data_IF_083053058458
#
_entry.id   IF_083053058458
#
_cell.length_a   1.000
_cell.length_b   1.000
_cell.length_c   1.000
_cell.angle_alpha   90.00
_cell.angle_beta   90.00
_cell.angle_gamma   90.00
#
_symmetry.space_group_name_H-M   'P 1'
#
loop_
_entity.id
_entity.type
_entity.pdbx_description
1 polymer ?
#
# COMPACT_ATOMS: atom_id res chain seq x y z
N UNK A 1 -0.87 -38.82 -28.49
CA UNK A 1 -0.31 -38.44 -28.02
C UNK A 1 -1.15 -36.90 -28.04
N UNK A 2 -2.48 -36.52 -27.79
CA UNK A 2 -2.87 -35.32 -28.46
C UNK A 2 -2.12 -33.85 -27.91
N UNK A 3 -1.57 -32.80 -28.71
CA UNK A 3 -0.70 -31.76 -28.60
C UNK A 3 -1.78 -31.22 -27.07
N UNK A 4 -1.73 -31.03 -26.35
CA UNK A 4 -2.30 -30.44 -25.15
C UNK A 4 -2.50 -29.20 -25.73
N UNK A 5 -4.04 -28.62 -25.38
CA UNK A 5 -4.11 -27.09 -26.31
C UNK A 5 -3.07 -25.70 -25.33
N UNK A 6 -2.23 -25.54 -25.81
CA UNK A 6 -1.26 -24.41 -25.24
C UNK A 6 -2.13 -23.22 -24.76
N UNK A 7 -3.00 -23.00 -25.37
CA UNK A 7 -4.23 -21.91 -24.16
C UNK A 7 -4.71 -22.38 -22.80
N UNK A 8 -5.08 -23.67 -22.94
CA UNK A 8 -5.70 -24.55 -21.57
C UNK A 8 -4.71 -24.66 -20.70
N UNK A 9 -3.50 -24.65 -20.99
CA UNK A 9 -2.43 -24.62 -20.35
C UNK A 9 -1.53 -23.38 -19.84
N UNK A 10 -2.16 -22.16 -20.68
CA UNK A 10 -1.31 -20.86 -19.75
C UNK A 10 -2.69 -20.00 -19.31
N UNK A 11 -3.63 -20.44 -19.31
CA UNK A 11 -5.34 -20.42 -18.40
C UNK A 11 -4.89 -20.84 -17.10
N UNK A 12 -4.19 -22.41 -17.44
CA UNK A 12 -4.53 -23.27 -16.00
C UNK A 12 -3.30 -23.02 -14.86
N UNK A 13 -2.19 -22.35 -15.61
CA UNK A 13 -0.95 -21.85 -14.71
C UNK A 13 -1.32 -20.59 -14.26
N UNK A 14 -1.36 -19.53 -15.06
CA UNK A 14 -2.54 -18.23 -14.74
C UNK A 14 -3.42 -18.23 -13.39
N UNK A 15 -4.27 -19.16 -13.75
CA UNK A 15 -5.17 -19.26 -12.67
C UNK A 15 -4.42 -19.87 -11.24
N UNK A 16 -3.25 -20.57 -11.42
CA UNK A 16 -2.93 -21.58 -10.49
C UNK A 16 -1.86 -19.99 -9.58
N UNK A 17 -1.53 -19.36 -10.11
CA UNK A 17 -0.32 -18.18 -9.79
C UNK A 17 -1.21 -17.13 -9.09
N UNK A 18 -2.36 -16.96 -9.80
CA UNK A 18 -3.38 -15.61 -9.04
C UNK A 18 -3.99 -16.35 -7.99
N UNK A 19 -4.12 -18.15 -7.41
CA UNK A 19 -4.97 -18.26 -6.73
C UNK A 19 -3.86 -17.93 -5.14
N UNK A 20 -2.48 -18.71 -5.84
CA UNK A 20 -1.17 -18.57 -5.03
C UNK A 20 -1.14 -16.90 -4.28
N UNK A 21 -1.95 -15.61 -5.23
CA UNK A 21 -1.56 -14.34 -4.95
C UNK A 21 -2.56 -14.45 -3.92
N UNK A 22 -3.85 -14.63 -3.94
CA UNK A 22 -5.11 -13.61 -3.39
C UNK A 22 -5.01 -15.17 -2.19
N UNK A 23 -4.37 -15.84 -1.53
CA UNK A 23 -4.14 -17.12 -1.00
C UNK A 23 -3.34 -15.96 0.43
N UNK A 24 -2.81 -14.97 -0.21
CA UNK A 24 -2.44 -14.27 1.10
C UNK A 24 -2.75 -12.80 1.49
N UNK A 25 -2.52 -12.36 2.95
CA UNK A 25 -3.02 -11.13 3.31
C UNK A 25 -2.43 -9.69 2.26
N UNK A 26 -1.02 -9.84 1.72
CA UNK A 26 -0.48 -9.18 1.02
C UNK A 26 -0.71 -8.97 -0.26
N UNK A 27 -1.27 -9.80 -0.69
CA UNK A 27 -1.67 -10.24 -2.62
C UNK A 27 -3.19 -9.71 -2.56
N UNK A 28 -3.40 -9.82 -1.61
CA UNK A 28 -5.06 -8.92 -1.55
C UNK A 28 -4.88 -7.69 -1.35
N UNK A 29 -4.10 -7.18 -0.35
CA UNK A 29 -4.28 -6.21 -0.39
C UNK A 29 -3.86 -5.11 -1.42
N UNK A 30 -2.67 -6.05 -2.56
CA UNK A 30 -2.32 -5.43 -3.99
C UNK A 30 -3.61 -5.36 -4.27
N UNK A 31 -4.02 -6.31 -4.89
CA UNK A 31 -5.15 -6.62 -5.89
C UNK A 31 -6.14 -5.71 -5.52
N UNK A 32 -6.48 -5.71 -4.26
CA UNK A 32 -7.80 -3.95 -3.71
C UNK A 32 -7.17 -2.84 -3.94
N UNK A 33 -5.94 -2.52 -3.52
CA UNK A 33 -5.32 -1.53 -3.85
C UNK A 33 -5.47 -1.03 -5.46
N UNK A 34 -4.57 -2.05 -6.36
CA UNK A 34 -4.63 -1.64 -7.94
C UNK A 34 -6.32 -1.33 -8.40
N UNK A 35 -7.07 -2.20 -7.77
CA UNK A 35 -8.55 -1.78 -7.87
C UNK A 35 -9.13 -0.50 -7.42
N UNK A 36 -8.65 -0.06 -6.84
CA UNK A 36 -8.90 1.14 -6.10
C UNK A 36 -8.56 2.26 -6.81
N UNK A 37 -7.17 2.55 -7.54
CA UNK A 37 -6.81 3.08 -8.18
C UNK A 37 -7.20 2.95 -9.32
N UNK A 38 -7.52 2.51 -10.00
CA UNK A 38 -7.73 2.38 -11.19
C UNK A 38 -9.04 2.37 -11.52
N UNK A 39 -9.74 2.30 -10.26
CA UNK A 39 -11.48 3.39 -10.66
C UNK A 39 -11.21 5.07 -10.46
N UNK A 40 -9.84 5.37 -9.75
CA UNK A 40 -9.86 6.61 -9.24
C UNK A 40 -9.62 7.31 -10.95
N UNK A 41 -8.67 6.40 -11.30
CA UNK A 41 -8.14 7.33 -12.92
C UNK A 41 -9.63 7.08 -14.09
N UNK A 42 -10.64 6.38 -13.58
CA UNK A 42 -11.73 6.80 -14.31
C UNK A 42 -12.38 8.40 -13.93
N UNK A 43 -12.88 9.01 -15.31
CA UNK A 43 -13.35 10.05 -15.43
C UNK A 43 -14.73 9.97 -14.86
N UNK A 44 -15.32 10.84 -14.56
CA UNK A 44 -16.62 11.03 -13.57
C UNK A 44 -17.80 10.56 -15.05
N UNK A 45 -17.45 10.47 -15.71
CA UNK A 45 -19.14 10.87 -16.71
C UNK A 45 -19.02 8.47 -16.54
N UNK A 46 -17.60 8.20 -16.27
CA UNK A 46 -17.93 6.45 -16.10
C UNK A 46 -18.23 6.12 -14.87
N UNK A 47 -18.05 7.12 -14.11
CA UNK A 47 -18.07 6.50 -12.77
C UNK A 47 -19.67 6.95 -12.33
N UNK A 48 -20.78 7.53 -12.83
CA UNK A 48 -21.68 7.54 -13.27
C UNK A 48 -22.31 7.26 -13.91
N UNK A 49 -21.98 7.01 -15.49
CA UNK A 49 -22.69 6.20 -16.27
C UNK A 49 -22.29 5.09 -16.73
N UNK A 50 -22.93 4.16 -15.53
CA UNK A 50 -22.88 2.50 -15.86
C UNK A 50 -24.70 2.57 -16.02
N UNK A 51 -25.32 3.07 -16.85
CA UNK A 51 -26.82 2.60 -16.77
C UNK A 51 -27.46 1.40 -17.44
N UNK A 52 -26.37 0.49 -18.02
CA UNK A 52 -26.64 -0.93 -18.00
C UNK A 52 -25.74 -2.21 -17.03
N UNK A 53 -25.04 -2.01 -15.66
CA UNK A 53 -24.63 -2.48 -14.61
C UNK A 53 -25.00 -0.95 -13.51
N UNK A 54 -25.48 -1.24 -12.57
CA UNK A 54 -26.27 -0.49 -11.25
C UNK A 54 -24.84 -0.75 -10.33
N UNK A 55 -23.69 -0.57 -10.83
CA UNK A 55 -22.43 -0.97 -9.91
C UNK A 55 -22.06 1.03 -9.07
N UNK A 56 -22.29 0.71 -7.58
CA UNK A 56 -22.04 1.80 -6.89
C UNK A 56 -20.61 2.08 -6.70
N UNK A 57 -19.52 2.60 -7.40
CA UNK A 57 -17.94 2.22 -7.73
C UNK A 57 -17.59 3.20 -6.70
N UNK A 58 -18.33 4.38 -6.08
CA UNK A 58 -17.85 5.07 -4.95
C UNK A 58 -17.99 4.18 -3.61
N UNK A 59 -18.80 3.78 -3.74
CA UNK A 59 -19.08 3.01 -2.61
C UNK A 59 -18.58 2.04 -2.30
N UNK A 60 -17.80 1.17 -3.70
CA UNK A 60 -17.13 -0.11 -3.57
C UNK A 60 -15.58 0.64 -3.29
N UNK A 61 -15.42 1.74 -3.53
CA UNK A 61 -13.60 2.15 -3.23
C UNK A 61 -13.60 2.37 -1.31
N UNK A 62 -14.85 3.22 -1.41
CA UNK A 62 -14.87 3.35 -0.23
C UNK A 62 -14.89 2.01 0.69
N UNK A 63 -15.61 0.62 0.49
CA UNK A 63 -15.16 -0.36 1.26
C UNK A 63 -13.97 -1.07 0.95
N UNK A 64 -13.38 -0.99 -0.19
CA UNK A 64 -12.22 -1.23 -0.29
C UNK A 64 -10.86 -0.50 0.12
N UNK A 65 -10.92 0.47 0.71
CA UNK A 65 -9.90 1.15 1.68
C UNK A 65 -10.78 0.84 2.47
N UNK A 66 -11.78 0.91 3.59
CA UNK A 66 -12.19 0.27 4.54
C UNK A 66 -11.34 -1.26 4.91
N UNK A 67 -11.78 -2.53 4.49
CA UNK A 67 -11.31 -3.23 4.24
C UNK A 67 -9.98 -4.01 4.41
N UNK A 68 -9.15 -3.15 3.50
CA UNK A 68 -7.81 -2.71 3.48
C UNK A 68 -7.09 -1.81 4.69
N UNK A 69 -8.00 -1.20 5.50
CA UNK A 69 -7.41 -0.80 6.54
C UNK A 69 -7.69 -1.63 8.07
N UNK A 70 -8.46 -2.14 7.56
CA UNK A 70 -9.44 -3.12 8.95
C UNK A 70 -7.59 -4.19 8.90
N UNK A 71 -8.00 -4.71 7.89
CA UNK A 71 -6.70 -5.63 7.54
C UNK A 71 -5.48 -5.42 7.80
N UNK A 72 -4.55 -3.91 8.01
CA UNK A 72 -3.72 -3.65 8.46
C UNK A 72 -3.49 -3.15 9.78
N UNK A 73 -4.39 -3.72 10.79
CA UNK A 73 -4.20 -3.20 12.33
C UNK A 73 -3.40 -4.31 12.88
N UNK A 74 -3.60 -5.44 12.25
CA UNK A 74 -2.27 -6.33 12.28
C UNK A 74 -0.59 -6.51 12.08
N UNK A 75 -0.69 -5.41 10.89
CA UNK A 75 0.88 -4.70 11.15
C UNK A 75 2.02 -4.25 12.18
N UNK A 76 1.55 -4.44 13.03
CA UNK A 76 2.36 -4.57 13.94
C UNK A 76 2.99 -5.73 14.28
N UNK A 77 2.62 -6.69 14.46
CA UNK A 77 2.96 -7.90 14.53
C UNK A 77 4.22 -7.93 13.55
N UNK A 78 4.19 -7.66 12.19
CA UNK A 78 5.15 -7.83 11.38
C UNK A 78 6.22 -6.79 11.33
N UNK A 79 6.06 -5.57 11.98
CA UNK A 79 7.16 -4.54 12.62
C UNK A 79 8.02 -5.03 13.17
N UNK A 80 7.50 -5.60 14.70
CA UNK A 80 7.89 -5.94 15.84
C UNK A 80 8.92 -7.43 15.03
N UNK A 81 8.44 -7.95 14.09
CA UNK A 81 9.66 -9.19 13.76
C UNK A 81 11.06 -8.44 13.16
N UNK A 82 10.28 -7.59 11.88
CA UNK A 82 11.27 -6.18 11.08
C UNK A 82 12.40 -5.98 12.07
N UNK A 83 11.46 -5.07 13.00
CA UNK A 83 12.50 -4.31 14.49
C UNK A 83 13.62 -5.61 15.17
N UNK A 84 13.01 -6.93 15.58
CA UNK A 84 13.85 -8.40 16.22
C UNK A 84 14.98 -8.38 15.60
N UNK A 85 14.45 -8.64 13.55
CA UNK A 85 16.09 -8.94 12.75
C UNK A 85 17.16 -8.05 12.79
N UNK A 86 16.68 -6.61 12.75
CA UNK A 86 17.00 -5.51 12.54
C UNK A 86 18.50 -5.39 14.08
N UNK A 87 17.78 -5.33 14.98
CA UNK A 87 18.34 -5.28 16.43
C UNK A 87 19.30 -6.21 16.55
N UNK A 88 19.25 -7.41 15.61
CA UNK A 88 19.80 -8.84 16.09
C UNK A 88 21.09 -8.84 15.24
N UNK A 89 20.86 -8.19 13.91
CA UNK A 89 22.04 -7.87 13.33
C UNK A 89 23.60 -7.32 13.97
N UNK A 90 24.26 -8.39 13.55
CA UNK A 90 25.65 -7.90 14.13
C UNK A 90 26.11 -6.14 13.75
N UNK A 91 25.89 -6.03 12.74
CA UNK A 91 25.86 -4.32 12.72
C UNK A 91 24.76 -3.82 11.93
N UNK A 92 23.22 -3.35 13.40
CA UNK A 92 22.15 -2.82 12.74
C UNK A 92 22.19 -1.63 11.97
N UNK A 93 21.68 -1.45 10.80
CA UNK A 93 21.65 -0.19 9.85
C UNK A 93 20.96 0.69 10.94
N UNK A 94 21.53 2.24 11.13
CA UNK A 94 20.68 3.20 11.72
C UNK A 94 19.37 3.38 11.10
N UNK A 95 19.55 3.50 9.44
CA UNK A 95 18.27 4.09 8.64
C UNK A 95 17.52 2.89 9.08
N UNK A 96 17.58 1.87 9.19
CA UNK A 96 16.51 0.31 9.22
C UNK A 96 16.13 0.54 10.39
N UNK A 97 17.03 1.10 11.70
CA UNK A 97 16.26 1.06 13.25
C UNK A 97 15.10 2.50 13.12
N UNK A 98 15.85 3.06 12.46
CA UNK A 98 14.88 4.51 12.47
C UNK A 98 13.66 4.45 11.38
N UNK A 99 13.34 3.50 10.51
CA UNK A 99 12.38 3.23 9.16
C UNK A 99 11.93 1.88 10.55
N UNK A 100 11.96 1.47 11.27
CA UNK A 100 11.09 0.28 12.43
C UNK A 100 10.70 1.34 13.14
N UNK A 101 11.42 2.39 13.84
CA UNK A 101 10.37 3.18 15.39
C UNK A 101 9.54 3.85 14.06
N UNK A 102 9.99 4.56 12.80
CA UNK A 102 8.70 5.58 12.16
C UNK A 102 7.65 4.37 12.21
N UNK A 103 7.72 3.47 11.30
CA UNK A 103 6.58 2.20 11.24
C UNK A 103 6.07 1.93 12.07
N UNK A 104 6.11 1.68 13.48
CA UNK A 104 5.91 1.81 14.78
C UNK A 104 5.25 2.83 15.21
N UNK A 105 5.64 3.79 14.98
CA UNK A 105 5.09 5.33 15.33
C UNK A 105 3.57 5.34 14.23
N UNK A 106 3.53 4.91 13.05
CA UNK A 106 3.12 4.75 12.05
C UNK A 106 1.55 4.28 12.28
N UNK A 107 1.67 3.21 12.64
CA UNK A 107 0.72 1.89 12.66
C UNK A 107 -0.12 1.80 14.03
N UNK A 108 1.00 2.26 15.30
CA UNK A 108 0.18 2.68 16.72
C UNK A 108 -0.70 3.42 15.85
N UNK A 109 -0.86 5.00 15.74
CA UNK A 109 -1.37 6.16 15.39
C UNK A 109 -2.50 5.51 14.20
N UNK A 110 -2.16 5.13 13.14
CA UNK A 110 -3.14 4.72 12.13
C UNK A 110 -4.63 3.59 13.03
N UNK A 111 -3.96 2.33 13.51
CA UNK A 111 -5.13 1.72 14.38
C UNK A 111 -5.73 2.31 15.36
N UNK A 112 -5.33 3.44 16.06
CA UNK A 112 -6.41 3.81 16.72
C UNK A 112 -6.94 5.19 16.33
N UNK A 113 -6.64 5.75 15.12
CA UNK A 113 -7.64 6.17 14.39
C UNK A 113 -8.87 6.03 13.40
N UNK A 114 -8.02 4.45 13.09
CA UNK A 114 -9.39 3.69 12.58
C UNK A 114 -10.12 3.30 13.35
N UNK A 115 -9.88 2.87 14.72
CA UNK A 115 -10.79 2.32 15.58
C UNK A 115 -11.76 3.41 16.23
N UNK A 116 -11.57 4.45 16.37
CA UNK A 116 -11.65 5.92 16.50
C UNK A 116 -12.93 6.02 15.52
N UNK A 117 -12.91 5.82 14.49
CA UNK A 117 -13.41 6.11 13.34
C UNK A 117 -14.51 4.88 13.15
N UNK A 118 -14.43 4.13 13.66
CA UNK A 118 -15.44 3.01 14.04
C UNK A 118 -16.27 2.99 14.96
N UNK A 119 -16.21 3.91 16.39
CA UNK A 119 -16.37 4.06 17.07
C UNK A 119 -16.58 3.19 18.46
N UNK A 120 -15.40 2.29 18.00
CA UNK A 120 -14.45 0.75 19.06
C UNK A 120 -13.98 1.63 20.22
N UNK A 121 -12.56 2.65 19.88
CA UNK A 121 -12.09 3.60 20.58
C UNK A 121 -13.01 5.48 21.32
N UNK A 122 -13.35 5.49 21.91
CA UNK A 122 -14.01 6.63 22.14
C UNK A 122 -13.00 7.48 22.33
N UNK A 123 -12.56 8.45 21.16
CA UNK A 123 -11.35 10.37 21.22
C UNK A 123 -12.14 10.76 20.49
N UNK A 124 -11.79 12.07 20.64
CA UNK A 124 -12.37 13.55 20.09
C UNK A 124 -12.02 13.62 18.69
N UNK A 125 -12.84 13.82 18.03
CA UNK A 125 -12.42 13.91 16.72
C UNK A 125 -11.65 14.66 16.32
N UNK A 126 -11.32 15.98 16.91
CA UNK A 126 -9.83 16.51 16.63
C UNK A 126 -8.59 15.52 17.00
N UNK A 127 -9.03 14.93 17.66
CA UNK A 127 -7.54 14.02 18.25
C UNK A 127 -7.42 13.13 17.11
N UNK A 128 -8.70 11.69 16.94
CA UNK A 128 -8.58 11.45 15.55
C UNK A 128 -7.74 12.05 14.00
N UNK A 129 -8.56 12.67 13.75
CA UNK A 129 -7.69 13.67 12.95
C UNK A 129 -6.38 13.97 13.20
N UNK A 130 -5.78 14.14 14.22
CA UNK A 130 -4.31 14.36 14.49
C UNK A 130 -3.79 12.97 14.54
N UNK A 131 -4.25 12.09 14.66
CA UNK A 131 -3.63 10.79 14.80
C UNK A 131 -3.34 10.41 13.01
N UNK A 132 -4.33 10.75 12.15
CA UNK A 132 -3.95 10.72 10.80
C UNK A 132 -3.07 11.15 10.31
N UNK A 133 -2.75 12.49 10.63
CA UNK A 133 -1.93 13.49 10.20
C UNK A 133 -0.56 12.95 10.66
N UNK A 134 -0.46 12.68 11.88
CA UNK A 134 0.87 12.59 12.59
C UNK A 134 1.24 10.74 12.07
N UNK A 135 0.55 10.09 11.43
CA UNK A 135 0.07 8.81 11.26
C UNK A 135 1.39 8.68 10.13
N UNK A 136 0.32 9.66 8.83
CA UNK A 136 1.21 10.05 7.43
C UNK A 136 2.82 10.80 7.66
N UNK A 137 2.88 11.50 8.59
CA UNK A 137 4.31 12.38 8.66
C UNK A 137 4.73 10.97 9.40
N UNK A 138 4.76 10.05 9.63
CA UNK A 138 5.76 8.90 10.41
C UNK A 138 5.86 8.03 8.81
N UNK A 139 4.67 7.91 7.94
CA UNK A 139 5.05 7.23 6.36
C UNK A 139 6.32 8.08 6.19
N UNK A 140 5.64 9.20 5.88
CA UNK A 140 6.49 10.40 5.13
C UNK A 140 7.75 10.48 5.68
N UNK A 141 8.56 10.51 6.92
CA UNK A 141 10.05 9.69 7.58
C UNK A 141 10.63 8.40 6.78
N UNK A 142 9.38 7.55 6.48
CA UNK A 142 9.87 6.22 6.12
C UNK A 142 10.41 6.24 5.08
N UNK A 143 9.39 7.07 3.64
CA UNK A 143 10.09 7.75 2.21
C UNK A 143 10.73 7.89 2.13
N UNK A 144 11.41 8.81 3.08
CA UNK A 144 12.61 10.06 3.00
C UNK A 144 13.05 8.85 3.39
N UNK A 145 13.82 8.17 4.39
CA UNK A 145 14.41 7.22 4.76
C UNK A 145 14.96 6.10 4.13
N UNK A 146 13.77 5.46 2.79
CA UNK A 146 14.14 4.80 1.58
C UNK A 146 14.93 5.51 0.99
N UNK A 147 15.01 7.01 0.56
CA UNK A 147 15.67 7.41 -0.80
C UNK A 147 16.86 7.98 0.16
N UNK A 148 16.98 7.93 0.97
CA UNK A 148 18.64 7.71 2.04
C UNK A 148 19.26 6.73 1.62
N UNK A 149 18.33 5.40 2.43
CA UNK A 149 18.74 4.02 1.86
C UNK A 149 19.47 3.52 0.17
N UNK A 150 18.70 3.76 -1.08
CA UNK A 150 18.59 3.67 -1.79
C UNK A 150 19.62 4.76 -2.79
N UNK A 151 20.19 6.28 -2.13
CA UNK A 151 20.87 6.74 -2.62
C UNK A 151 21.96 6.80 -2.05
N UNK A 152 22.17 6.10 -0.90
CA UNK A 152 23.69 5.86 -0.14
C UNK A 152 24.73 5.26 -0.68
N UNK A 153 25.66 4.95 -0.40
CA UNK A 153 26.94 4.95 -0.36
C UNK A 153 27.21 3.06 -1.18
N UNK A 154 25.73 2.21 -1.65
CA UNK A 154 25.49 0.95 -2.26
C UNK A 154 26.16 0.75 -3.37
N UNK A 155 25.72 -0.40 -3.68
CA UNK A 155 25.36 -0.73 -5.19
C UNK A 155 24.35 -1.32 -5.56
N UNK A 156 24.12 -0.73 -7.11
CA UNK A 156 22.50 -0.79 -7.14
C UNK A 156 22.23 -1.82 -7.32
N UNK A 157 21.53 -2.90 -6.80
CA UNK A 157 21.15 -4.31 -7.02
C UNK A 157 19.80 -4.66 -8.26
N UNK A 158 19.50 -5.40 -8.33
CA UNK A 158 18.46 -5.89 -9.27
C UNK A 158 17.18 -5.36 -8.33
N UNK A 159 16.69 -5.01 -9.22
CA UNK A 159 15.02 -4.28 -8.51
C UNK A 159 15.45 -2.57 -8.17
N UNK A 160 16.60 -1.83 -7.76
CA UNK A 160 16.82 -0.46 -7.54
C UNK A 160 15.77 0.22 -8.55
N UNK A 161 16.01 0.18 -9.64
CA UNK A 161 15.11 1.40 -10.17
C UNK A 161 13.38 1.39 -9.78
N UNK A 162 13.17 -0.12 -9.90
CA UNK A 162 11.21 -0.64 -9.36
C UNK A 162 11.15 -0.21 -7.83
N UNK A 163 12.14 0.04 -6.80
CA UNK A 163 11.89 0.64 -5.56
C UNK A 163 12.53 2.37 -5.93
N UNK A 164 12.57 2.45 -6.88
CA UNK A 164 13.13 4.49 -6.55
C UNK A 164 11.45 4.73 -7.39
N UNK A 165 11.54 4.33 -8.31
CA UNK A 165 9.72 4.40 -9.28
C UNK A 165 8.33 4.16 -7.97
N UNK A 166 8.44 3.17 -7.41
CA UNK A 166 7.59 2.70 -5.79
C UNK A 166 8.19 4.21 -5.24
N UNK A 167 8.89 4.33 -4.76
CA UNK A 167 9.52 5.82 -3.47
C UNK A 167 8.91 7.04 -3.97
N UNK A 168 9.55 7.22 -5.40
CA UNK A 168 9.08 8.40 -5.99
C UNK A 168 7.05 8.53 -6.17
N UNK A 169 6.54 7.54 -6.63
CA UNK A 169 5.40 7.29 -6.57
C UNK A 169 4.81 7.55 -5.27
N UNK A 170 4.89 7.18 -3.55
CA UNK A 170 4.49 7.20 -2.96
C UNK A 170 5.05 8.49 -2.02
N UNK A 171 5.99 8.94 -2.29
CA UNK A 171 6.71 10.69 -1.95
C UNK A 171 5.71 12.10 -2.23
N UNK A 172 4.78 12.16 -3.05
CA UNK A 172 3.99 13.08 -3.00
C UNK A 172 2.71 12.86 -2.43
N UNK A 173 2.19 11.31 -2.24
CA UNK A 173 1.24 10.93 -1.53
C UNK A 173 1.60 10.89 -0.11
N UNK A 174 2.34 10.68 0.59
CA UNK A 174 2.96 11.04 1.90
C UNK A 174 2.67 12.05 1.73
N UNK A 175 3.33 13.30 1.26
CA UNK A 175 3.28 14.46 1.54
C UNK A 175 1.87 14.83 1.75
N UNK A 176 0.84 14.67 0.89
CA UNK A 176 -0.44 15.20 0.70
C UNK A 176 -1.69 14.79 2.04
N UNK A 177 -1.45 13.42 2.17
CA UNK A 177 -2.27 12.77 3.88
C UNK A 177 -1.13 13.48 5.29
N UNK A 178 0.13 14.06 4.66
CA UNK A 178 0.76 14.90 6.24
C UNK A 178 0.40 16.24 6.45
N UNK A 179 -0.27 16.84 5.60
CA UNK A 179 -0.95 18.24 5.93
C UNK A 179 -2.59 18.53 5.88
N UNK A 180 -3.29 19.57 6.58
CA UNK A 180 -4.44 19.14 6.97
C UNK A 180 -5.36 20.63 5.17
N UNK A 181 -5.91 19.54 4.74
CA UNK A 181 -6.70 20.15 3.29
C UNK A 181 -6.08 19.18 2.29
N UNK A 182 -5.00 18.42 2.25
CA UNK A 182 -4.24 17.56 1.27
C UNK A 182 -3.02 18.37 0.74
N UNK A 183 -2.29 18.28 -0.52
CA UNK A 183 -1.11 19.05 -0.74
C UNK A 183 -1.19 18.55 -2.45
N UNK A 184 -1.69 17.72 -2.82
CA UNK A 184 -1.54 17.64 -4.41
C UNK A 184 -3.36 17.53 -4.60
N UNK A 185 -3.55 17.27 -6.10
CA UNK A 185 -4.93 17.45 -6.19
C UNK A 185 -5.42 15.63 -6.81
N UNK A 186 -6.68 15.50 -7.45
CA UNK A 186 -7.16 13.80 -6.85
C UNK A 186 -6.44 13.38 -8.33
N UNK A 187 -6.26 13.99 -9.56
CA UNK A 187 -5.46 13.23 -10.12
C UNK A 187 -4.30 12.69 -10.25
N UNK A 188 -3.95 13.35 -9.35
CA UNK A 188 -1.81 13.28 -9.01
C UNK A 188 -1.61 12.06 -7.91
N UNK A 189 -3.47 12.05 -6.78
CA UNK A 189 -3.57 10.97 -6.10
C UNK A 189 -3.52 9.95 -6.72
N UNK A 190 -4.82 9.46 -7.53
CA UNK A 190 -4.50 8.20 -8.46
C UNK A 190 -4.04 8.22 -9.45
N UNK A 191 -2.89 8.56 -10.50
CA UNK A 191 -1.69 8.31 -10.87
C UNK A 191 -0.75 7.96 -9.90
N UNK A 192 -0.14 8.28 -9.18
CA UNK A 192 0.81 8.19 -8.05
C UNK A 192 0.40 6.59 -7.85
N UNK A 193 -0.83 6.88 -6.95
CA UNK A 193 -1.31 5.45 -6.32
C UNK A 193 -1.23 4.70 -7.20
N UNK A 194 -1.69 4.89 -8.90
CA UNK A 194 -1.49 3.29 -9.37
C UNK A 194 -0.26 3.16 -9.69
N UNK A 195 0.67 3.67 -10.05
CA UNK A 195 1.96 3.66 -10.68
C UNK A 195 2.56 2.69 -9.01
N UNK A 196 2.42 2.92 -7.65
CA UNK A 196 2.56 2.46 -6.42
C UNK A 196 2.26 1.11 -6.33
N UNK A 197 0.46 0.61 -6.67
CA UNK A 197 -0.61 -0.33 -6.69
C UNK A 197 -0.15 -1.36 -7.38
N UNK A 198 0.74 -0.90 -8.93
CA UNK A 198 1.15 -1.92 -9.88
C UNK A 198 2.26 -2.62 -9.85
N UNK A 199 3.36 -1.46 -9.46
CA UNK A 199 5.03 -1.84 -8.64
C UNK A 199 4.21 -3.01 -7.93
N UNK A 200 3.58 -2.59 -6.52
CA UNK A 200 3.17 -3.38 -5.65
C UNK A 200 3.11 -4.74 -6.17
N UNK A 201 1.67 -5.26 -6.68
CA UNK A 201 1.10 -6.25 -7.38
C UNK A 201 1.92 -6.70 -8.41
N UNK A 202 3.15 -6.49 -9.15
CA UNK A 202 4.13 -6.57 -9.64
C UNK A 202 4.59 -7.43 -8.68
N UNK A 203 4.95 -7.12 -7.65
CA UNK A 203 6.32 -7.46 -6.94
C UNK A 203 5.87 -9.13 -6.35
N UNK A 204 4.22 -8.57 -5.35
CA UNK A 204 4.08 -10.26 -5.76
C UNK A 204 3.70 -11.17 -6.31
N UNK A 205 2.98 -10.72 -7.47
CA UNK A 205 2.61 -11.70 -8.67
C UNK A 205 4.17 -12.29 -9.02
N UNK A 206 5.34 -11.93 -9.07
CA UNK A 206 6.79 -12.46 -9.08
C UNK A 206 7.05 -13.63 -8.50
N UNK A 207 6.18 -13.14 -6.90
CA UNK A 207 6.23 -14.25 -5.66
C UNK A 207 5.77 -15.43 -5.95
N UNK A 208 4.86 -15.81 -6.72
CA UNK A 208 3.87 -16.65 -7.35
C UNK A 208 4.48 -17.65 -8.06
N UNK A 209 5.55 -17.13 -8.82
CA UNK A 209 5.51 -18.34 -9.46
C UNK A 209 7.16 -19.73 -9.29
#
# INVERSE_FOLDING_TARGET
MAPKNDTVQRFNAFMIRLNRLLSTPSGIDKVLMTTNYTFALLPPSILSSTRSTRINIPNLTSLISDIRMFMRLWGLVGIYTWGLSTLSASRPSPIEVAQVFANTCFQICENVAYLSSHGIVNIRKKTEGQLWLWSSRFWMVHVALEFVRLFGRGKRGKGWEREVISNCAYAPLTVHWSVEGGAIGPEAIAACGSVAAIIGLQNEWRKTA
#
